data_IF_540424144511
#
_entry.id   IF_540424144511
#
_cell.length_a   1.000
_cell.length_b   1.000
_cell.length_c   1.000
_cell.angle_alpha   90.00
_cell.angle_beta   90.00
_cell.angle_gamma   90.00
#
_symmetry.space_group_name_H-M   'P 1'
#
loop_
_entity.id
_entity.type
_entity.pdbx_description
1 polymer ?
#
# COMPACT_ATOMS: atom_id res chain seq x y z
N UNK A 1 -18.81 -8.25 -4.11
CA UNK A 1 -17.97 -9.57 -3.91
C UNK A 1 -16.62 -9.27 -5.09
N UNK A 2 -16.78 -8.99 -5.73
CA UNK A 2 -15.40 -8.33 -7.06
C UNK A 2 -14.47 -7.73 -6.67
N UNK A 3 -15.29 -6.51 -5.76
CA UNK A 3 -13.67 -5.50 -5.15
C UNK A 3 -13.31 -6.18 -4.27
N UNK A 4 -13.72 -7.06 -3.09
CA UNK A 4 -12.82 -7.46 -2.12
C UNK A 4 -11.80 -8.65 -2.53
N UNK A 5 -12.55 -9.42 -3.70
CA UNK A 5 -11.43 -10.07 -4.57
C UNK A 5 -10.63 -9.41 -4.46
N UNK A 6 -10.42 -8.21 -5.83
CA UNK A 6 -9.82 -7.24 -5.77
C UNK A 6 -8.90 -6.93 -4.84
N UNK A 7 -9.03 -6.35 -3.61
CA UNK A 7 -8.49 -6.37 -2.93
C UNK A 7 -7.66 -7.21 -1.98
N UNK A 8 -8.32 -8.62 -1.86
CA UNK A 8 -7.52 -10.23 -1.58
C UNK A 8 -6.67 -10.33 -2.34
N UNK A 9 -6.59 -9.95 -4.17
CA UNK A 9 -5.92 -10.30 -5.22
C UNK A 9 -4.01 -9.53 -4.94
N UNK A 10 -4.82 -8.15 -4.29
CA UNK A 10 -3.25 -7.34 -4.25
C UNK A 10 -2.97 -6.92 -2.85
N UNK A 11 -3.30 -7.79 -1.85
CA UNK A 11 -2.69 -8.92 -0.67
C UNK A 11 -1.91 -9.44 -0.69
N UNK A 12 -2.19 -9.91 -1.77
CA UNK A 12 -1.74 -11.30 -2.18
C UNK A 12 -0.39 -10.80 -2.84
N UNK A 13 -0.58 -10.71 -3.91
CA UNK A 13 0.85 -9.78 -4.68
C UNK A 13 1.66 -9.16 -3.73
N UNK A 14 1.19 -8.62 -2.71
CA UNK A 14 2.50 -7.82 -1.77
C UNK A 14 3.00 -8.80 -1.28
N UNK A 15 2.44 -10.03 -0.41
CA UNK A 15 3.28 -10.73 0.56
C UNK A 15 3.99 -11.92 -0.57
N UNK A 16 3.20 -12.42 -2.01
CA UNK A 16 4.47 -13.08 -2.88
C UNK A 16 5.45 -12.13 -3.26
N UNK A 17 5.19 -10.71 -3.80
CA UNK A 17 6.21 -9.94 -4.27
C UNK A 17 6.92 -9.13 -3.36
N UNK A 18 6.74 -8.91 -2.34
CA UNK A 18 7.15 -8.35 -1.54
C UNK A 18 7.44 -8.94 -0.26
N UNK A 19 7.00 -8.83 0.39
CA UNK A 19 6.82 -9.65 1.82
C UNK A 19 7.80 -10.83 2.12
N UNK A 20 7.48 -11.70 0.98
CA UNK A 20 8.88 -13.14 1.12
C UNK A 20 10.21 -12.59 1.03
N UNK A 21 10.49 -11.58 0.70
CA UNK A 21 11.59 -10.69 0.44
C UNK A 21 12.19 -10.32 1.25
N UNK A 22 11.18 -9.26 1.90
CA UNK A 22 11.54 -8.62 3.27
C UNK A 22 12.47 -8.76 4.28
N UNK A 23 12.95 -8.25 5.01
CA UNK A 23 13.60 -8.15 6.62
C UNK A 23 13.01 -8.30 7.90
N UNK A 24 11.69 -8.33 7.49
CA UNK A 24 11.00 -8.68 8.40
C UNK A 24 10.15 -10.32 8.19
N UNK A 25 10.14 -11.04 6.97
CA UNK A 25 9.78 -12.38 6.68
C UNK A 25 9.85 -13.13 8.42
N UNK A 26 8.75 -13.54 8.63
CA UNK A 26 8.71 -14.37 9.73
C UNK A 26 8.87 -13.82 10.98
N UNK A 27 8.77 -12.19 10.98
CA UNK A 27 8.57 -11.63 12.17
C UNK A 27 7.40 -10.49 12.21
N UNK A 28 6.83 -9.63 13.42
CA UNK A 28 6.35 -8.68 13.04
C UNK A 28 6.90 -7.53 12.68
N UNK A 29 6.38 -7.22 11.19
CA UNK A 29 6.17 -5.95 11.05
C UNK A 29 4.88 -4.72 11.98
N UNK A 30 5.08 -3.30 11.18
CA UNK A 30 3.79 -2.72 11.77
C UNK A 30 3.00 -3.02 11.23
N UNK A 31 2.65 -4.04 10.27
CA UNK A 31 1.50 -4.41 9.31
C UNK A 31 1.41 -5.71 9.67
N UNK A 32 1.57 -6.23 10.03
CA UNK A 32 1.59 -7.79 10.41
C UNK A 32 2.15 -8.65 9.41
N UNK A 33 2.07 -8.05 7.73
CA UNK A 33 2.12 -8.59 6.87
C UNK A 33 3.75 -9.79 7.10
N UNK A 34 4.59 -9.35 7.41
CA UNK A 34 5.75 -10.23 7.47
C UNK A 34 5.36 -11.62 8.27
N UNK A 35 4.74 -11.38 9.48
CA UNK A 35 4.33 -12.97 10.27
C UNK A 35 3.18 -13.44 9.18
N UNK A 36 2.40 -12.86 8.57
CA UNK A 36 1.11 -13.59 7.98
C UNK A 36 2.23 -14.29 6.49
N UNK A 37 2.58 -13.89 5.74
CA UNK A 37 4.02 -14.14 4.77
C UNK A 37 4.33 -15.30 4.71
N UNK A 38 4.90 -15.63 6.43
CA UNK A 38 5.72 -16.95 6.58
C UNK A 38 4.86 -18.18 6.84
N UNK A 39 3.49 -17.55 6.75
CA UNK A 39 2.18 -18.48 7.47
C UNK A 39 2.22 -19.52 6.22
N UNK A 40 2.17 -18.81 5.03
CA UNK A 40 1.56 -18.74 3.58
C UNK A 40 2.42 -19.32 2.59
N UNK A 41 3.85 -18.18 2.31
CA UNK A 41 4.51 -18.61 1.60
C UNK A 41 6.29 -19.03 2.21
N UNK A 42 7.17 -19.50 1.55
CA UNK A 42 8.78 -19.66 1.92
C UNK A 42 9.29 -18.76 2.05
N UNK A 43 10.51 -18.61 2.45
CA UNK A 43 11.18 -17.55 2.49
C UNK A 43 12.29 -17.03 1.70
N UNK A 44 12.15 -15.65 0.65
CA UNK A 44 12.83 -15.62 -0.44
C UNK A 44 14.24 -14.92 0.19
N UNK A 45 14.56 -14.08 -1.05
CA UNK A 45 16.12 -13.70 -0.81
C UNK A 45 16.14 -11.92 -0.73
N UNK A 46 16.29 -11.33 0.49
CA UNK A 46 16.72 -10.34 0.53
C UNK A 46 17.07 -9.38 0.10
N UNK A 47 17.69 -9.82 -0.95
CA UNK A 47 18.52 -8.81 -1.67
C UNK A 47 17.62 -8.68 -3.08
N UNK A 48 17.00 -9.64 -3.64
CA UNK A 48 15.69 -9.05 -4.53
C UNK A 48 15.08 -8.24 -3.86
N UNK A 49 14.84 -8.03 -2.25
CA UNK A 49 14.02 -7.12 -2.04
C UNK A 49 14.52 -5.70 -2.77
N UNK A 50 15.78 -5.28 -2.75
CA UNK A 50 16.96 -4.61 -2.34
C UNK A 50 17.36 -4.00 -3.71
N UNK A 51 17.33 -5.34 -4.25
CA UNK A 51 17.18 -4.49 -6.37
C UNK A 51 15.71 -4.38 -7.05
N UNK A 52 14.67 -4.87 -6.41
CA UNK A 52 13.68 -4.60 -7.32
C UNK A 52 13.44 -2.99 -7.59
N UNK A 53 13.12 -2.94 -8.65
CA UNK A 53 13.28 -1.91 -9.25
C UNK A 53 11.34 -1.38 -9.43
N UNK A 54 10.57 -0.85 -8.49
CA UNK A 54 9.45 -0.34 -8.37
C UNK A 54 8.84 0.73 -8.95
N UNK A 55 7.56 0.34 -10.53
CA UNK A 55 7.35 1.46 -11.11
C UNK A 55 6.16 2.02 -10.51
N UNK A 56 5.28 3.24 -11.38
CA UNK A 56 4.42 3.41 -11.23
C UNK A 56 3.45 2.59 -11.19
N UNK A 57 3.38 2.14 -12.35
CA UNK A 57 2.38 0.77 -12.84
C UNK A 57 2.46 -0.28 -11.18
N UNK A 58 3.09 -0.71 -11.17
CA UNK A 58 3.18 -1.20 -9.50
C UNK A 58 2.99 -0.77 -8.66
N UNK A 59 2.47 0.51 -8.44
CA UNK A 59 1.93 1.34 -7.19
C UNK A 59 0.15 1.24 -7.52
N UNK A 60 0.06 1.34 -9.03
CA UNK A 60 -1.24 2.17 -9.76
C UNK A 60 -2.41 1.01 -8.94
N UNK A 61 -2.01 -0.11 -8.98
CA UNK A 61 -3.21 -1.15 -8.02
C UNK A 61 -3.79 -1.13 -6.96
N UNK A 62 -2.58 -0.33 -6.10
CA UNK A 62 -3.11 -0.29 -4.67
C UNK A 62 -3.88 0.97 -4.45
N UNK A 63 -3.32 2.27 -5.83
CA UNK A 63 -4.23 2.95 -4.99
C UNK A 63 -5.30 3.20 -5.77
N UNK A 64 -6.01 2.19 -6.87
CA UNK A 64 -7.05 2.25 -7.19
C UNK A 64 -7.90 1.61 -6.16
N UNK A 65 -7.31 0.84 -5.26
CA UNK A 65 -8.56 0.14 -4.12
C UNK A 65 -9.10 1.63 -3.40
N UNK A 66 -8.38 2.69 -3.68
CA UNK A 66 -9.37 3.58 -2.96
C UNK A 66 -10.09 4.38 -3.89
N UNK A 67 -8.78 4.68 -5.06
CA UNK A 67 -9.94 5.27 -5.88
C UNK A 67 -11.37 4.57 -6.68
N UNK A 68 -11.09 2.91 -6.75
CA UNK A 68 -12.22 2.44 -7.48
C UNK A 68 -13.80 3.02 -6.62
N UNK A 69 -13.98 2.99 -5.14
CA UNK A 69 -14.58 3.31 -4.17
C UNK A 69 -14.95 4.96 -4.20
N UNK A 70 -13.91 5.46 -4.15
CA UNK A 70 -14.31 6.90 -4.22
C UNK A 70 -15.32 7.55 -5.59
N UNK A 71 -14.52 7.00 -7.20
CA UNK A 71 -15.23 7.21 -7.81
C UNK A 71 -17.00 6.57 -8.11
N UNK A 72 -17.16 5.33 -7.79
CA UNK A 72 -18.49 4.89 -7.33
C UNK A 72 -19.48 5.43 -6.02
N UNK A 73 -18.71 6.08 -5.20
CA UNK A 73 -19.23 7.07 -4.16
C UNK A 73 -19.89 8.27 -4.79
N UNK A 74 -18.71 9.18 -5.25
CA UNK A 74 -19.11 9.84 -5.99
C UNK A 74 -20.38 10.16 -7.37
N UNK A 75 -20.52 9.17 -8.25
CA UNK A 75 -21.20 8.84 -9.13
C UNK A 75 -22.80 8.44 -8.31
N UNK A 76 -22.61 7.80 -7.14
CA UNK A 76 -23.63 7.23 -6.25
C UNK A 76 -24.60 9.15 -5.77
N UNK A 77 -23.27 9.79 -5.46
CA UNK A 77 -24.38 11.43 -5.43
C UNK A 77 -24.86 12.12 -5.72
N UNK A 78 -23.71 12.00 -7.15
CA UNK A 78 -24.76 12.96 -8.22
C UNK A 78 -25.83 12.67 -8.89
N UNK A 79 -26.22 10.99 -8.98
CA UNK A 79 -27.47 10.58 -9.28
C UNK A 79 -28.33 10.76 -7.76
N UNK A 80 -28.03 10.17 -6.81
CA UNK A 80 -29.07 10.25 -5.83
C UNK A 80 -28.43 10.53 -4.18
N UNK A 81 -28.84 11.87 -4.08
CA UNK A 81 -27.74 12.30 -3.42
C UNK A 81 -28.14 11.85 -1.92
N UNK A 82 -27.43 11.51 -1.06
CA UNK A 82 -27.91 10.76 0.42
C UNK A 82 -26.83 11.32 1.38
N UNK A 83 -26.55 11.35 2.52
CA UNK A 83 -26.15 11.84 3.70
C UNK A 83 -24.75 10.75 3.89
N UNK A 84 -25.50 9.51 4.14
CA UNK A 84 -24.89 8.25 4.42
C UNK A 84 -23.76 8.20 3.49
N UNK A 85 -23.78 8.33 2.24
CA UNK A 85 -22.56 8.11 1.10
C UNK A 85 -21.69 9.17 1.10
N UNK A 86 -21.93 10.61 1.45
CA UNK A 86 -21.55 11.35 1.39
C UNK A 86 -20.56 11.04 2.75
N UNK A 87 -21.01 10.67 3.96
CA UNK A 87 -20.58 10.38 5.24
C UNK A 87 -19.05 9.51 4.99
N UNK A 88 -19.49 8.15 4.22
CA UNK A 88 -18.71 7.07 3.91
C UNK A 88 -17.59 7.41 3.25
N UNK A 89 -18.11 8.46 1.95
CA UNK A 89 -16.87 8.38 0.59
C UNK A 89 -15.61 9.83 2.15
N UNK A 90 -16.88 11.05 2.80
CA UNK A 90 -15.44 11.58 3.53
C UNK A 90 -14.50 10.61 4.36
N UNK A 91 -15.15 9.75 5.03
CA UNK A 91 -14.64 8.74 5.99
C UNK A 91 -13.50 8.04 4.77
N UNK A 92 -14.23 7.36 3.65
CA UNK A 92 -12.98 6.55 2.64
C UNK A 92 -11.63 7.21 2.55
N UNK A 93 -11.89 8.99 2.58
CA UNK A 93 -10.52 9.80 1.97
C UNK A 93 -9.51 10.01 3.02
N UNK A 94 -10.37 9.97 4.10
CA UNK A 94 -9.21 10.28 5.45
C UNK A 94 -8.95 9.37 6.12
N UNK A 95 -8.87 8.04 5.83
CA UNK A 95 -8.72 6.64 6.24
C UNK A 95 -7.57 6.13 4.96
N UNK A 96 -8.05 6.59 3.80
CA UNK A 96 -7.15 6.41 2.66
C UNK A 96 -6.10 7.27 2.55
N UNK A 97 -6.17 8.43 2.60
CA UNK A 97 -5.38 9.50 2.39
C UNK A 97 -4.37 9.90 4.30
N UNK A 98 -5.23 10.55 4.29
CA UNK A 98 -4.67 11.06 6.06
C UNK A 98 -3.91 9.70 6.80
N UNK A 99 -5.20 8.87 7.44
CA UNK A 99 -4.48 7.73 8.61
C UNK A 99 -3.46 7.32 7.84
N UNK A 100 -3.41 6.64 6.04
CA UNK A 100 -2.29 5.84 5.74
C UNK A 100 -1.30 6.98 6.02
N UNK A 101 -1.06 8.10 5.61
CA UNK A 101 -0.28 9.06 5.39
C UNK A 101 0.91 9.05 6.42
N UNK A 102 -0.21 9.31 7.30
CA UNK A 102 0.24 9.56 9.24
C UNK A 102 0.76 8.26 9.96
N UNK A 103 0.26 6.78 9.30
CA UNK A 103 0.33 5.65 10.07
C UNK A 103 1.33 5.36 9.19
N UNK A 104 2.24 5.28 8.06
CA UNK A 104 3.08 4.67 7.15
C UNK A 104 3.90 5.97 7.22
N UNK A 105 4.01 7.27 7.43
CA UNK A 105 5.29 8.38 7.46
C UNK A 105 5.44 8.34 9.25
N UNK A 106 5.00 8.25 9.90
CA UNK A 106 5.27 8.73 11.42
C UNK A 106 5.57 7.29 11.85
N UNK A 107 4.49 6.30 11.86
CA UNK A 107 5.00 5.44 13.13
C UNK A 107 5.66 3.51 12.03
N UNK A 108 5.10 3.56 11.09
CA UNK A 108 5.39 1.90 10.34
C UNK A 108 6.88 2.36 9.58
N UNK A 109 7.03 3.05 8.44
CA UNK A 109 8.44 3.26 7.70
C UNK A 109 9.06 4.33 8.05
N UNK A 110 8.62 5.28 9.69
CA UNK A 110 9.92 5.86 10.17
C UNK A 110 10.49 4.84 11.24
N UNK A 111 9.69 3.94 11.47
CA UNK A 111 11.07 2.78 12.65
C UNK A 111 11.14 1.13 11.66
N UNK A 112 11.17 1.36 10.19
CA UNK A 112 11.26 -0.22 9.48
C UNK A 112 12.59 -0.18 9.01
N UNK A 113 13.02 -1.00 9.77
CA UNK A 113 14.54 -1.61 9.30
C UNK A 113 14.75 -1.70 8.02
N UNK A 114 13.82 -2.20 7.24
CA UNK A 114 13.69 -2.61 5.39
C UNK A 114 13.93 -1.29 5.38
N UNK A 115 13.29 -0.07 5.69
CA UNK A 115 13.99 1.24 4.75
C UNK A 115 15.43 1.44 5.13
N UNK A 116 15.97 1.61 6.34
CA UNK A 116 17.46 1.70 6.46
C UNK A 116 17.91 0.68 5.88
N UNK A 117 17.85 -0.63 5.63
CA UNK A 117 18.26 -1.99 4.45
C UNK A 117 17.93 -1.42 2.86
N UNK A 118 17.23 -0.72 2.42
CA UNK A 118 17.07 -0.33 1.04
C UNK A 118 15.28 -0.48 0.86
N UNK A 119 14.57 0.36 0.64
CA UNK A 119 13.24 0.87 0.38
C UNK A 119 13.21 1.15 -1.19
N UNK A 120 12.60 0.00 -1.87
CA UNK A 120 12.35 0.44 -3.26
C UNK A 120 11.21 1.26 -3.70
N UNK A 121 10.66 1.13 -3.22
CA UNK A 121 9.54 2.75 -2.62
C UNK A 121 9.63 4.11 -2.49
N UNK A 122 10.80 3.80 -1.40
CA UNK A 122 11.40 5.52 -0.92
C UNK A 122 12.18 6.08 -2.25
N UNK A 123 13.04 5.14 -2.76
CA UNK A 123 13.82 5.45 -3.94
C UNK A 123 12.77 5.98 -5.19
N UNK A 124 11.84 5.40 -5.30
CA UNK A 124 11.01 6.15 -6.10
C UNK A 124 10.41 7.19 -6.05
N UNK A 125 10.21 7.62 -4.69
CA UNK A 125 9.68 8.53 -4.23
C UNK A 125 10.50 9.89 -4.45
N UNK A 126 11.63 9.25 -3.92
CA UNK A 126 13.05 10.57 -3.61
C UNK A 126 13.37 11.03 -5.09
N UNK A 127 13.85 9.83 -5.94
CA UNK A 127 14.01 10.30 -7.45
C UNK A 127 13.18 11.44 -8.29
N UNK A 128 11.32 11.66 -7.78
CA UNK A 128 10.89 12.67 -8.29
C UNK A 128 11.18 13.93 -7.66
N UNK A 129 11.28 13.60 -6.56
CA UNK A 129 11.26 14.62 -5.08
C UNK A 129 12.99 15.77 -5.85
N UNK A 130 13.46 15.01 -6.57
CA UNK A 130 14.72 15.33 -7.06
C UNK A 130 14.47 15.91 -8.81
N UNK A 131 13.77 15.19 -9.11
CA UNK A 131 13.45 15.97 -11.11
C UNK A 131 12.42 16.44 -10.74
N UNK A 132 11.95 16.74 -9.98
CA UNK A 132 10.92 18.38 -9.62
C UNK A 132 11.39 19.51 -9.17
N UNK A 133 12.56 19.85 -8.42
CA UNK A 133 13.58 20.59 -8.26
C UNK A 133 14.34 21.08 -9.23
N UNK A 134 14.56 20.61 -9.88
CA UNK A 134 15.55 20.80 -11.15
C UNK A 134 14.37 21.33 -12.80
#
# INVERSE_FOLDING_TARGET
VLYVLYCAWIEFRILKHSCVDCYYYGKLCGLGRGKLCSLVFGKGDPQRFIEKQVSWADLLPDFMVAILPAVAALILLIRDFTWSVLVLLVLLLMLSFGANAVIRGSFACKHCKQRELGCPAERLFNKESQAISN
#
